data_IF_124242830293
#
_entry.id   IF_124242830293
#
_cell.length_a   1.000
_cell.length_b   1.000
_cell.length_c   1.000
_cell.angle_alpha   90.00
_cell.angle_beta   90.00
_cell.angle_gamma   90.00
#
_symmetry.space_group_name_H-M   'P 1'
#
loop_
_entity.id
_entity.type
_entity.pdbx_description
1 polymer ?
#
# COMPACT_ATOMS: atom_id res chain seq x y z
N UNK A 1 14.91 -0.71 18.44
CA UNK A 1 13.66 0.16 18.57
C UNK A 1 14.33 1.43 17.44
N UNK A 2 12.93 1.19 16.61
CA UNK A 2 13.17 2.47 15.57
C UNK A 2 13.23 3.83 16.47
N UNK A 3 14.26 4.85 16.19
CA UNK A 3 13.36 6.42 16.47
C UNK A 3 12.58 6.88 15.37
N UNK A 4 11.33 7.16 15.71
CA UNK A 4 10.43 7.55 14.80
C UNK A 4 11.03 8.98 14.89
N UNK A 5 11.28 9.15 13.61
CA UNK A 5 11.64 10.63 12.80
C UNK A 5 10.31 11.73 12.89
N UNK A 6 9.54 11.74 14.07
CA UNK A 6 8.26 12.30 14.07
C UNK A 6 7.50 13.13 12.48
N UNK A 7 8.08 12.34 11.57
CA UNK A 7 6.56 12.19 10.46
C UNK A 7 5.25 11.64 11.17
N UNK A 8 5.17 11.32 11.99
CA UNK A 8 4.21 10.30 12.76
C UNK A 8 3.29 11.48 13.13
N UNK A 9 4.07 12.93 13.75
CA UNK A 9 3.48 14.06 14.36
C UNK A 9 2.65 14.81 12.93
N UNK A 10 2.85 14.44 11.89
CA UNK A 10 2.69 15.84 10.72
C UNK A 10 1.29 15.43 10.35
N UNK A 11 0.11 16.70 10.84
CA UNK A 11 -1.12 16.37 9.96
C UNK A 11 -1.52 16.34 8.84
N UNK A 12 -0.61 16.85 8.02
CA UNK A 12 -0.93 17.32 6.99
C UNK A 12 -0.07 16.61 5.46
N UNK A 13 -0.39 17.55 3.97
CA UNK A 13 1.10 17.17 3.19
C UNK A 13 2.17 18.44 3.59
N UNK A 14 1.88 19.35 4.08
CA UNK A 14 2.52 20.84 4.38
C UNK A 14 3.97 20.81 5.67
N UNK A 15 3.02 19.87 6.77
CA UNK A 15 4.09 19.33 7.42
C UNK A 15 4.99 18.50 7.51
N UNK A 16 4.95 17.44 6.42
CA UNK A 16 5.41 16.51 6.23
C UNK A 16 6.13 17.26 5.38
N UNK A 17 5.95 18.68 4.20
CA UNK A 17 6.99 18.59 3.35
C UNK A 17 8.10 19.55 3.93
N UNK A 18 7.30 20.41 5.64
CA UNK A 18 8.44 20.97 6.12
C UNK A 18 9.19 20.51 6.82
N UNK A 19 9.12 19.05 7.26
CA UNK A 19 9.86 18.08 7.80
C UNK A 19 10.68 17.79 6.97
N UNK A 20 10.74 16.97 5.72
CA UNK A 20 11.75 16.42 4.91
C UNK A 20 12.88 17.58 4.45
N UNK A 21 12.13 19.37 4.62
CA UNK A 21 13.00 20.25 4.42
C UNK A 21 13.77 20.22 5.04
N UNK A 22 13.72 20.18 6.48
CA UNK A 22 14.63 20.11 7.50
C UNK A 22 15.40 18.48 7.71
N UNK A 23 15.26 17.73 7.35
CA UNK A 23 15.59 16.55 7.37
C UNK A 23 16.29 16.86 6.13
N UNK A 24 16.34 16.99 5.01
CA UNK A 24 17.49 17.44 3.80
C UNK A 24 18.77 18.04 3.92
N UNK A 25 17.69 19.16 4.38
CA UNK A 25 18.73 20.06 5.05
C UNK A 25 19.85 20.15 6.32
N UNK A 26 19.36 19.18 7.17
CA UNK A 26 20.45 18.41 7.84
C UNK A 26 21.40 17.64 7.79
N UNK A 27 20.92 16.71 6.38
CA UNK A 27 21.73 15.94 6.12
C UNK A 27 23.06 16.26 5.64
N UNK A 28 22.73 17.30 4.42
CA UNK A 28 23.47 18.48 3.31
C UNK A 28 24.33 19.07 4.55
N UNK A 29 23.69 19.00 5.53
CA UNK A 29 25.11 20.32 7.09
C UNK A 29 25.74 19.09 7.53
N UNK A 30 25.19 18.13 8.20
CA UNK A 30 26.23 17.41 9.27
C UNK A 30 26.23 16.30 8.89
N UNK A 31 25.72 15.21 7.65
CA UNK A 31 25.91 14.16 7.00
C UNK A 31 25.02 12.90 7.62
N UNK A 32 24.64 11.83 6.97
CA UNK A 32 23.98 10.98 7.49
C UNK A 32 24.21 10.00 8.84
N UNK A 33 25.60 9.94 8.64
CA UNK A 33 26.45 9.26 10.11
C UNK A 33 26.64 10.25 11.00
N UNK A 34 26.79 11.40 11.05
CA UNK A 34 26.72 12.51 11.88
C UNK A 34 24.94 12.23 12.85
N UNK A 35 24.13 12.45 12.21
CA UNK A 35 22.74 12.46 12.37
C UNK A 35 22.22 11.64 13.23
N UNK A 36 22.83 10.14 12.67
CA UNK A 36 23.09 8.69 13.25
C UNK A 36 23.04 8.74 14.72
N UNK A 37 24.62 9.23 15.19
CA UNK A 37 24.91 9.45 16.74
C UNK A 37 24.07 10.00 17.41
N UNK A 38 23.03 10.90 16.86
CA UNK A 38 22.85 11.53 17.74
C UNK A 38 21.34 11.02 18.61
N UNK A 39 21.19 9.68 17.49
CA UNK A 39 19.74 9.07 17.70
C UNK A 39 18.45 9.87 18.36
N UNK A 40 18.06 8.98 19.49
CA UNK A 40 16.81 10.52 20.31
C UNK A 40 16.93 11.63 20.28
N UNK A 41 18.32 12.12 20.54
CA UNK A 41 18.77 13.55 20.30
C UNK A 41 18.65 14.76 19.30
N UNK A 42 18.18 14.21 18.01
CA UNK A 42 18.44 14.31 16.71
C UNK A 42 17.55 15.79 17.10
N UNK A 43 16.20 15.57 17.45
CA UNK A 43 15.57 16.89 17.51
C UNK A 43 16.25 18.40 18.04
N UNK A 44 16.68 17.90 19.09
CA UNK A 44 17.58 18.95 19.86
C UNK A 44 18.90 19.96 18.92
N UNK A 45 19.66 18.80 18.33
CA UNK A 45 20.54 19.43 17.65
C UNK A 45 19.87 20.27 16.49
N UNK A 46 19.10 19.95 15.91
CA UNK A 46 18.08 20.18 14.36
C UNK A 46 17.39 21.64 15.30
N UNK A 47 16.90 21.62 16.49
CA UNK A 47 16.36 22.91 16.84
C UNK A 47 17.23 23.90 17.26
N UNK A 48 18.46 23.42 18.01
CA UNK A 48 19.48 24.32 18.48
C UNK A 48 20.32 24.98 16.91
N UNK A 49 20.50 24.24 15.97
CA UNK A 49 21.09 24.98 14.48
C UNK A 49 20.04 25.50 14.06
N UNK A 50 18.83 25.32 13.84
CA UNK A 50 17.82 26.30 13.21
C UNK A 50 17.85 27.79 13.86
N UNK A 51 18.12 27.61 15.48
CA UNK A 51 17.74 28.83 16.17
C UNK A 51 19.00 29.82 16.52
N UNK A 52 20.10 29.07 15.58
CA UNK A 52 21.42 29.67 15.83
C UNK A 52 21.53 30.31 14.04
N UNK A 53 21.24 29.88 13.34
CA UNK A 53 20.55 30.28 11.78
C UNK A 53 20.39 31.30 12.03
N UNK A 54 18.57 31.11 12.66
CA UNK A 54 17.84 32.28 12.31
C UNK A 54 18.89 33.80 13.25
N UNK A 55 19.16 33.25 14.10
CA UNK A 55 20.17 34.37 14.74
C UNK A 55 21.31 34.87 14.41
N UNK A 56 21.63 34.28 12.83
CA UNK A 56 22.67 35.14 12.25
C UNK A 56 22.07 35.88 10.70
N UNK A 57 21.23 35.79 10.80
CA UNK A 57 20.77 36.72 9.86
C UNK A 57 21.08 36.18 8.26
N UNK A 58 21.16 35.03 8.34
CA UNK A 58 21.77 34.39 6.70
C UNK A 58 19.85 33.91 6.19
N UNK A 59 20.09 34.60 5.71
CA UNK A 59 18.72 34.98 4.40
C UNK A 59 17.16 34.61 5.11
N UNK A 60 16.11 35.24 4.03
CA UNK A 60 14.76 34.56 4.18
C UNK A 60 14.65 33.11 4.79
N UNK A 61 13.58 33.79 6.02
CA UNK A 61 13.35 32.57 7.54
C UNK A 61 12.71 31.34 6.27
N UNK A 62 12.84 30.68 6.01
CA UNK A 62 11.87 29.31 5.04
C UNK A 62 11.02 28.91 6.35
N UNK A 63 9.85 28.69 5.56
CA UNK A 63 8.45 28.66 6.53
C UNK A 63 8.56 27.37 7.21
N UNK A 64 9.70 26.47 6.85
CA UNK A 64 9.75 25.15 7.88
C UNK A 64 10.56 25.32 8.76
N UNK A 65 11.17 26.34 8.89
CA UNK A 65 11.90 27.25 10.17
C UNK A 65 10.99 27.23 11.40
N UNK A 66 10.43 28.19 11.36
CA UNK A 66 9.27 29.24 12.47
C UNK A 66 8.36 27.54 12.63
N UNK A 67 7.64 27.16 11.61
CA UNK A 67 6.93 26.08 11.81
C UNK A 67 7.81 24.60 12.71
N UNK A 68 8.94 24.33 12.48
CA UNK A 68 9.66 23.50 13.20
C UNK A 68 10.03 23.92 14.75
N UNK A 69 10.27 24.88 15.07
CA UNK A 69 10.71 25.89 16.25
C UNK A 69 9.45 26.15 16.90
N UNK A 70 8.50 25.85 16.63
CA UNK A 70 6.79 26.38 17.14
C UNK A 70 6.40 24.85 17.46
N UNK A 71 6.30 24.06 16.52
CA UNK A 71 6.13 22.42 17.14
C UNK A 71 6.91 21.64 18.39
N UNK A 72 8.20 22.30 17.82
CA UNK A 72 9.09 21.53 18.96
C UNK A 72 8.72 22.39 20.42
N UNK A 73 8.35 23.66 20.68
CA UNK A 73 8.33 24.59 21.31
C UNK A 73 6.57 24.29 22.41
N UNK A 74 5.33 23.75 21.58
CA UNK A 74 4.40 23.14 21.78
C UNK A 74 4.30 21.57 22.38
N UNK A 75 5.48 20.97 22.09
CA UNK A 75 5.43 19.36 22.51
C UNK A 75 4.99 18.81 21.55
N UNK A 76 4.67 19.50 20.30
CA UNK A 76 3.82 18.73 19.70
C UNK A 76 4.94 17.71 18.95
N UNK A 77 5.79 17.90 18.69
CA UNK A 77 7.09 17.30 17.95
C UNK A 77 8.19 16.92 18.62
N UNK A 78 7.95 15.88 19.26
CA UNK A 78 9.17 15.13 20.01
C UNK A 78 9.58 13.68 19.19
N UNK A 79 10.75 13.85 19.70
CA UNK A 79 11.63 12.73 19.56
C UNK A 79 12.34 11.54 20.22
N UNK A 80 12.29 10.21 20.22
CA UNK A 80 11.37 9.58 19.58
C UNK A 80 10.06 9.98 20.16
N UNK A 81 8.86 9.47 19.50
CA UNK A 81 7.70 9.40 19.94
C UNK A 81 7.67 8.08 20.44
N UNK A 82 7.48 7.80 21.28
CA UNK A 82 6.82 6.20 21.75
C UNK A 82 5.42 5.66 21.54
N UNK A 83 4.79 6.71 21.94
CA UNK A 83 3.12 6.40 21.70
C UNK A 83 3.19 5.60 19.99
N UNK A 84 3.73 6.40 18.81
CA UNK A 84 3.55 5.29 17.32
C UNK A 84 2.44 5.57 16.93
N UNK A 85 1.09 6.58 17.03
CA UNK A 85 0.17 7.05 16.58
C UNK A 85 -0.02 7.98 15.74
N UNK A 86 -0.48 7.52 14.27
CA UNK A 86 -0.01 8.79 12.96
C UNK A 86 -1.32 9.64 13.38
N UNK A 87 -0.96 11.01 13.64
CA UNK A 87 -2.03 12.10 13.89
C UNK A 87 -2.49 11.69 12.35
N UNK A 88 -2.60 11.98 11.17
CA UNK A 88 -3.45 11.51 10.36
C UNK A 88 -4.22 10.59 10.17
N UNK A 89 -3.90 9.84 10.90
CA UNK A 89 -5.00 7.98 10.49
C UNK A 89 -5.72 8.44 11.96
N UNK A 90 -5.14 8.73 13.07
CA UNK A 90 -6.07 9.21 14.10
C UNK A 90 -7.41 10.46 13.53
N UNK A 91 -6.76 11.93 12.60
CA UNK A 91 -7.83 12.18 12.27
C UNK A 91 -8.66 11.67 10.68
N UNK A 92 -8.25 11.03 10.12
CA UNK A 92 -8.86 9.92 9.22
C UNK A 92 -10.14 9.05 9.65
N UNK A 93 -9.57 8.41 10.97
CA UNK A 93 -10.49 7.73 11.86
C UNK A 93 -11.69 8.30 12.41
N UNK A 94 -11.44 9.25 12.83
CA UNK A 94 -11.92 10.23 13.70
C UNK A 94 -13.57 10.73 12.52
N UNK A 95 -13.00 11.23 11.73
CA UNK A 95 -13.64 11.77 10.63
C UNK A 95 -14.66 10.70 9.89
N UNK A 96 -13.97 9.28 9.61
CA UNK A 96 -14.87 8.68 9.43
C UNK A 96 -15.77 8.27 10.83
N UNK A 97 -15.79 7.76 11.83
CA UNK A 97 -16.93 7.56 12.67
C UNK A 97 -17.93 9.10 12.92
N UNK A 98 -17.43 10.31 12.50
CA UNK A 98 -18.22 10.93 12.83
C UNK A 98 -19.36 10.91 11.11
N UNK A 99 -18.53 10.44 10.30
CA UNK A 99 -19.49 10.39 9.03
C UNK A 99 -20.74 9.32 9.25
N UNK A 100 -20.43 8.31 10.28
CA UNK A 100 -21.08 7.23 10.14
C UNK A 100 -21.94 7.28 11.73
N UNK A 101 -22.34 8.49 12.31
CA UNK A 101 -22.23 8.86 13.74
C UNK A 101 -22.16 7.23 14.81
N UNK A 102 -20.61 7.14 14.75
CA UNK A 102 -20.16 6.46 15.46
C UNK A 102 -20.03 6.47 16.63
N UNK A 103 -19.67 6.19 17.98
CA UNK A 103 -19.35 6.10 19.54
C UNK A 103 -17.98 7.06 18.93
N UNK A 104 -17.23 7.78 19.35
CA UNK A 104 -16.00 8.17 19.48
C UNK A 104 -14.76 7.00 19.62
N UNK A 105 -14.04 6.75 18.57
CA UNK A 105 -12.93 6.26 18.62
C UNK A 105 -11.82 5.98 20.30
N UNK A 106 -12.02 7.19 20.77
CA UNK A 106 -11.27 7.04 22.02
C UNK A 106 -11.83 5.49 22.93
N UNK A 107 -12.75 5.05 22.62
CA UNK A 107 -13.07 3.41 22.71
C UNK A 107 -12.99 2.49 21.77
N UNK A 108 -12.05 2.80 20.89
CA UNK A 108 -11.85 1.46 19.97
C UNK A 108 -12.14 0.29 19.86
N UNK A 109 -12.14 -0.01 21.33
CA UNK A 109 -12.65 -1.87 21.12
C UNK A 109 -14.13 -2.32 21.56
N UNK A 110 -14.69 -1.15 22.13
CA UNK A 110 -16.03 -1.07 21.92
C UNK A 110 -16.86 -0.89 21.03
N UNK A 111 -16.37 -0.05 19.63
CA UNK A 111 -16.92 0.55 18.37
C UNK A 111 -16.88 -0.57 17.62
N UNK A 112 -15.77 -1.67 17.33
CA UNK A 112 -15.29 -2.55 16.69
C UNK A 112 -16.21 -3.67 16.94
N UNK A 113 -15.98 -3.61 18.18
CA UNK A 113 -16.94 -5.49 18.91
C UNK A 113 -18.25 -5.09 18.03
N UNK A 114 -18.81 -3.96 18.12
CA UNK A 114 -20.72 -3.95 17.77
C UNK A 114 -20.71 -3.99 16.09
N UNK A 115 -19.71 -3.97 15.27
CA UNK A 115 -20.05 -3.97 14.01
C UNK A 115 -19.65 -5.24 13.31
N UNK A 116 -20.60 -5.71 12.40
CA UNK A 116 -20.30 -6.85 11.88
C UNK A 116 -19.18 -6.84 10.81
N UNK A 117 -18.45 -7.86 10.49
CA UNK A 117 -17.12 -8.25 9.61
C UNK A 117 -17.26 -7.30 8.20
N UNK A 118 -18.42 -7.25 7.46
CA UNK A 118 -18.86 -6.85 6.62
C UNK A 118 -18.57 -5.05 6.58
N UNK A 119 -19.39 -4.68 7.74
CA UNK A 119 -19.20 -2.77 8.30
C UNK A 119 -17.71 -2.77 8.85
N UNK A 120 -17.02 -3.48 9.77
CA UNK A 120 -15.82 -3.41 9.53
C UNK A 120 -14.65 -2.88 8.23
N UNK A 121 -15.18 -3.85 7.50
CA UNK A 121 -14.40 -4.00 5.85
C UNK A 121 -14.75 -2.25 5.78
N UNK A 122 -15.59 -2.05 5.66
CA UNK A 122 -16.11 -1.05 4.95
C UNK A 122 -15.70 0.59 6.36
N UNK A 123 -15.58 0.20 6.45
CA UNK A 123 -15.02 1.15 8.01
C UNK A 123 -13.38 1.40 7.74
N UNK A 124 -12.77 0.38 7.35
CA UNK A 124 -11.37 0.51 7.37
C UNK A 124 -10.95 1.24 5.70
N UNK A 125 -12.21 1.31 4.43
CA UNK A 125 -11.95 1.56 3.21
C UNK A 125 -11.83 3.42 3.80
N UNK A 126 -13.14 3.84 4.89
CA UNK A 126 -12.83 4.93 5.15
C UNK A 126 -11.89 5.70 6.09
N UNK A 127 -11.83 5.02 6.92
CA UNK A 127 -10.49 5.58 7.84
C UNK A 127 -9.34 5.77 6.48
N UNK A 128 -9.58 5.31 5.73
CA UNK A 128 -8.38 5.75 4.42
C UNK A 128 -8.65 6.56 3.69
N UNK A 129 -9.81 6.60 3.16
CA UNK A 129 -10.32 7.93 2.47
C UNK A 129 -10.24 9.17 3.50
N UNK A 130 -10.78 8.92 4.17
CA UNK A 130 -11.03 10.44 5.38
C UNK A 130 -9.27 11.03 5.89
N UNK A 131 -8.37 10.50 5.66
CA UNK A 131 -7.42 10.86 5.95
C UNK A 131 -6.68 11.91 4.92
N UNK A 132 -6.20 13.24 5.10
CA UNK A 132 -5.79 14.45 4.20
C UNK A 132 -4.56 13.99 3.63
N UNK A 133 -4.03 12.56 3.75
CA UNK A 133 -2.91 12.32 2.86
C UNK A 133 -2.62 10.49 2.32
N UNK A 134 -2.44 10.10 1.58
CA UNK A 134 -2.76 8.47 1.97
C UNK A 134 -3.76 8.01 1.69
N UNK A 135 -4.72 8.56 0.83
CA UNK A 135 -6.08 8.59 1.23
C UNK A 135 -6.58 7.88 0.19
N UNK A 136 -5.93 7.08 -0.75
CA UNK A 136 -6.22 6.45 -2.14
C UNK A 136 -5.66 5.27 -1.57
N UNK A 137 -6.73 3.98 -1.51
CA UNK A 137 -6.18 2.53 -1.51
C UNK A 137 -5.10 2.05 -2.82
N UNK A 138 -4.29 1.64 -2.08
CA UNK A 138 -2.80 1.33 -3.29
C UNK A 138 -2.64 -0.71 -3.05
N UNK A 139 -2.24 -1.49 -3.71
CA UNK A 139 -1.24 -2.27 -3.64
C UNK A 139 -1.47 -2.53 -1.98
N UNK A 140 -0.63 -2.04 -1.17
CA UNK A 140 -0.06 -2.16 0.18
C UNK A 140 -1.67 -2.38 1.34
N UNK A 141 -2.52 -1.71 0.62
CA UNK A 141 -3.83 -1.68 1.08
C UNK A 141 -5.00 -3.06 0.99
N UNK A 142 -5.12 -3.75 1.98
CA UNK A 142 -6.44 -4.79 1.73
C UNK A 142 -7.95 -4.31 0.78
N UNK A 143 -7.79 -2.79 1.14
CA UNK A 143 -9.01 -2.09 0.94
C UNK A 143 -9.33 -2.03 -0.80
N UNK A 144 -7.35 -1.89 -2.03
CA UNK A 144 -7.51 -1.88 -3.04
C UNK A 144 -8.06 -3.07 -3.98
N UNK A 145 -7.55 -4.12 -3.26
CA UNK A 145 -8.58 -5.04 -4.04
C UNK A 145 -10.18 -5.08 -3.51
N UNK A 146 -10.29 -5.17 -2.45
CA UNK A 146 -11.74 -5.52 -2.16
C UNK A 146 -12.56 -4.31 -2.14
N UNK A 147 -12.41 -3.01 -2.33
CA UNK A 147 -13.16 -2.19 -3.17
C UNK A 147 -13.27 -1.71 -4.60
N UNK A 148 -12.22 -2.93 -5.11
CA UNK A 148 -12.10 -1.92 -7.25
C UNK A 148 -11.03 -1.39 -7.17
N UNK A 149 -10.29 -0.86 -6.72
CA UNK A 149 -9.46 0.38 -6.68
C UNK A 149 -8.17 -0.50 -7.80
N UNK A 150 -8.19 -1.90 -7.62
CA UNK A 150 -7.28 -2.25 -8.30
C UNK A 150 -7.59 -2.51 -9.98
N UNK A 151 -8.30 -1.98 -10.86
CA UNK A 151 -9.14 -2.04 -11.77
C UNK A 151 -9.58 -0.76 -12.50
N UNK A 152 -8.95 0.23 -11.53
CA UNK A 152 -8.43 1.62 -12.32
C UNK A 152 -6.96 1.46 -12.57
N UNK A 153 -7.10 2.33 -14.27
CA UNK A 153 -5.87 2.24 -15.08
C UNK A 153 -4.88 3.23 -14.29
N UNK A 154 -5.21 4.13 -13.32
CA UNK A 154 -4.09 5.33 -13.44
C UNK A 154 -4.61 6.14 -12.04
N UNK A 155 -3.85 7.24 -11.28
CA UNK A 155 -3.98 7.33 -10.01
C UNK A 155 -5.40 8.11 -10.78
N UNK A 156 -5.66 9.11 -11.38
CA UNK A 156 -7.38 9.65 -11.79
C UNK A 156 -8.37 9.06 -11.24
N UNK A 157 -8.34 8.20 -12.38
CA UNK A 157 -9.48 6.71 -11.99
C UNK A 157 -9.61 6.70 -11.03
N UNK A 158 -8.60 6.16 -10.11
CA UNK A 158 -8.60 5.53 -8.48
C UNK A 158 -9.11 7.28 -7.45
N UNK A 159 -9.05 7.88 -7.53
CA UNK A 159 -8.68 9.33 -7.43
C UNK A 159 -10.36 9.95 -7.08
N UNK A 160 -10.88 9.92 -8.45
CA UNK A 160 -12.35 9.99 -8.94
C UNK A 160 -13.03 8.59 -8.36
N UNK A 161 -12.71 7.39 -7.90
CA UNK A 161 -13.48 6.20 -7.23
C UNK A 161 -13.46 6.12 -5.72
N UNK A 162 -12.09 7.02 -5.02
CA UNK A 162 -12.15 7.19 -3.68
C UNK A 162 -13.31 8.50 -3.57
N UNK A 163 -13.30 10.14 -4.21
CA UNK A 163 -14.31 10.65 -4.29
C UNK A 163 -15.74 10.25 -4.03
N UNK A 164 -16.06 9.10 -5.01
CA UNK A 164 -17.52 8.51 -4.84
C UNK A 164 -17.70 7.76 -3.79
N UNK A 165 -16.56 6.74 -3.23
CA UNK A 165 -17.37 6.62 -1.77
C UNK A 165 -17.49 7.31 -0.97
N UNK A 166 -16.75 8.74 -1.08
CA UNK A 166 -16.92 10.12 -0.07
C UNK A 166 -18.65 10.63 -0.26
N UNK A 167 -18.59 11.16 -1.58
CA UNK A 167 -19.81 11.49 -1.92
C UNK A 167 -20.96 10.70 -1.29
N UNK A 168 -20.88 9.12 -1.23
CA UNK A 168 -21.69 7.92 -1.04
C UNK A 168 -21.96 8.24 0.57
N UNK A 169 -21.58 8.62 1.29
CA UNK A 169 -21.12 9.16 2.48
C UNK A 169 -21.53 10.42 3.01
N UNK A 170 -21.24 11.53 2.40
CA UNK A 170 -22.16 12.23 2.52
C UNK A 170 -23.23 12.66 2.02
N UNK A 171 -23.49 11.49 1.04
CA UNK A 171 -25.28 11.68 1.00
C UNK A 171 -26.05 10.86 2.31
N UNK A 172 -25.77 10.70 3.07
CA UNK A 172 -26.28 10.34 4.35
C UNK A 172 -26.63 8.87 4.55
N UNK A 173 -25.78 7.49 3.11
CA UNK A 173 -25.70 6.20 3.41
C UNK A 173 -25.32 6.03 4.54
N UNK A 174 -25.95 5.19 5.52
CA UNK A 174 -25.54 4.42 6.45
C UNK A 174 -24.20 3.20 6.49
N UNK A 175 -23.68 2.83 7.32
CA UNK A 175 -22.36 2.25 7.13
C UNK A 175 -22.72 0.82 6.84
N UNK A 176 -24.13 0.08 7.51
CA UNK A 176 -25.02 -0.16 7.36
C UNK A 176 -25.17 -1.10 5.63
N UNK A 177 -26.10 0.18 5.24
CA UNK A 177 -26.08 0.25 3.79
C UNK A 177 -25.18 -0.01 3.01
N UNK A 178 -23.66 0.85 3.09
CA UNK A 178 -22.92 0.72 1.96
C UNK A 178 -22.25 -1.27 2.42
N UNK A 179 -21.67 -1.87 3.59
CA UNK A 179 -21.65 -3.16 3.30
C UNK A 179 -22.61 -3.69 3.00
N UNK A 180 -24.14 -3.87 3.18
CA UNK A 180 -24.62 -4.80 2.96
C UNK A 180 -24.73 -4.41 1.13
N UNK A 181 -24.49 -3.44 0.59
CA UNK A 181 -24.82 -3.67 -1.32
C UNK A 181 -23.32 -3.70 -1.79
N UNK A 182 -22.03 -3.32 -0.60
CA UNK A 182 -20.82 -4.42 -0.74
C UNK A 182 -20.77 -5.78 -0.78
N UNK A 183 -21.29 -6.29 0.36
CA UNK A 183 -21.43 -7.16 0.27
C UNK A 183 -22.18 -8.74 -1.12
N UNK A 184 -23.19 -7.60 -1.28
CA UNK A 184 -24.31 -8.14 -2.51
C UNK A 184 -23.67 -7.84 -3.97
N UNK A 185 -22.77 -7.13 -4.27
CA UNK A 185 -22.10 -6.98 -5.33
C UNK A 185 -23.42 -5.65 -6.01
N UNK A 186 -24.08 -5.10 -5.56
CA UNK A 186 -25.07 -3.71 -5.33
C UNK A 186 -24.66 -2.22 -5.05
N UNK A 187 -23.12 -2.17 -4.61
CA UNK A 187 -22.70 -0.91 -4.86
C UNK A 187 -23.43 -0.08 -5.98
N UNK A 188 -23.22 -0.50 -7.37
CA UNK A 188 -23.67 1.00 -8.17
C UNK A 188 -25.23 0.79 -8.24
N UNK A 189 -26.02 0.04 -7.89
CA UNK A 189 -27.05 0.45 -7.49
C UNK A 189 -27.35 1.45 -6.52
N UNK A 190 -26.32 1.06 -5.38
CA UNK A 190 -26.32 2.20 -4.24
C UNK A 190 -25.93 3.47 -4.69
N UNK A 191 -24.59 3.90 -5.14
CA UNK A 191 -24.53 4.93 -5.89
C UNK A 191 -25.36 5.42 -7.03
N UNK A 192 -26.53 5.04 -7.49
CA UNK A 192 -27.45 5.56 -8.53
C UNK A 192 -28.65 6.07 -7.61
N UNK A 193 -28.80 5.08 -6.29
CA UNK A 193 -29.68 5.92 -5.38
C UNK A 193 -29.72 6.76 -4.96
N UNK A 194 -28.24 6.93 -4.84
CA UNK A 194 -27.81 8.26 -3.96
C UNK A 194 -27.36 9.24 -5.15
N UNK A 195 -28.06 9.00 -6.31
CA UNK A 195 -27.47 10.36 -7.53
C UNK A 195 -25.88 10.27 -7.65
N UNK A 196 -25.32 9.51 -7.19
CA UNK A 196 -23.72 9.29 -7.82
C UNK A 196 -23.67 8.14 -8.77
N UNK A 197 -23.32 8.95 -10.13
CA UNK A 197 -23.02 8.51 -11.68
C UNK A 197 -21.70 7.92 -11.74
N UNK A 198 -21.46 6.93 -11.55
CA UNK A 198 -19.85 6.31 -11.72
C UNK A 198 -19.68 6.51 -13.47
N UNK A 199 -20.90 6.75 -14.36
CA UNK A 199 -20.50 6.08 -15.76
C UNK A 199 -19.74 7.09 -16.96
N UNK A 200 -19.70 8.15 -16.25
CA UNK A 200 -19.04 8.97 -17.18
C UNK A 200 -17.55 9.02 -17.21
N UNK A 201 -17.50 8.67 -16.17
CA UNK A 201 -16.08 8.89 -15.62
C UNK A 201 -15.16 7.70 -15.04
N UNK A 202 -15.54 6.36 -14.89
CA UNK A 202 -15.11 5.33 -14.94
C UNK A 202 -14.72 4.34 -16.08
N UNK A 203 -13.93 4.06 -16.10
CA UNK A 203 -13.77 3.11 -17.58
C UNK A 203 -14.86 2.10 -17.26
N UNK A 204 -15.44 1.35 -18.09
CA UNK A 204 -16.44 0.32 -18.42
C UNK A 204 -16.24 -0.78 -17.71
N UNK A 205 -14.85 -1.21 -17.55
CA UNK A 205 -14.12 -2.48 -17.00
C UNK A 205 -13.84 -2.39 -15.48
N UNK A 206 -14.05 -1.17 -14.68
CA UNK A 206 -14.03 -1.03 -13.55
C UNK A 206 -14.82 -1.75 -13.00
N UNK A 207 -14.51 -2.54 -11.88
CA UNK A 207 -15.32 -3.71 -10.98
C UNK A 207 -15.00 -3.01 -9.41
N UNK A 208 -16.48 -2.71 -9.03
CA UNK A 208 -16.42 -2.24 -7.51
C UNK A 208 -16.87 -3.31 -6.49
N UNK A 209 -16.47 -4.50 -6.88
CA UNK A 209 -15.82 -5.59 -6.37
C UNK A 209 -14.70 -5.93 -6.54
N UNK A 210 -14.27 -7.38 -5.58
CA UNK A 210 -13.19 -8.10 -5.31
C UNK A 210 -13.13 -9.04 -6.94
N UNK A 211 -11.39 -9.14 -7.29
CA UNK A 211 -11.01 -9.66 -8.35
C UNK A 211 -12.17 -11.21 -8.43
N UNK A 212 -12.45 -11.57 -9.36
CA UNK A 212 -12.86 -12.89 -9.71
C UNK A 212 -11.49 -13.90 -9.31
N UNK A 213 -11.75 -15.18 -8.68
CA UNK A 213 -11.06 -16.00 -8.38
C UNK A 213 -9.89 -16.34 -9.68
N UNK A 214 -9.88 -16.09 -10.68
CA UNK A 214 -9.54 -16.46 -11.88
C UNK A 214 -8.80 -15.60 -12.08
N UNK A 215 -8.98 -14.16 -11.53
CA UNK A 215 -8.48 -12.91 -12.08
C UNK A 215 -7.38 -12.25 -11.33
N UNK A 216 -7.24 -13.37 -9.40
CA UNK A 216 -6.59 -12.87 -8.24
C UNK A 216 -5.49 -12.74 -8.66
N UNK A 217 -5.15 -14.12 -9.34
CA UNK A 217 -3.26 -14.23 -9.57
C UNK A 217 -2.75 -12.96 -10.13
N UNK A 218 -3.05 -12.21 -10.88
CA UNK A 218 -2.44 -11.02 -11.40
C UNK A 218 -2.34 -9.86 -10.54
N UNK A 219 -3.70 -9.69 -9.52
CA UNK A 219 -3.40 -8.74 -8.82
C UNK A 219 -2.74 -8.65 -7.61
N UNK A 220 -2.76 -10.02 -7.23
CA UNK A 220 -2.02 -10.69 -6.09
C UNK A 220 -0.43 -10.27 -6.24
N UNK A 221 -0.22 -10.68 -7.77
CA UNK A 221 1.47 -10.38 -7.95
C UNK A 221 2.01 -8.96 -7.94
N UNK A 222 0.92 -7.65 -8.35
CA UNK A 222 1.13 -6.22 -8.15
C UNK A 222 1.13 -6.17 -6.76
N UNK A 223 0.33 -6.31 -6.10
CA UNK A 223 0.44 -6.94 -4.44
C UNK A 223 1.89 -7.10 -3.93
N UNK A 224 2.02 -8.11 -4.39
CA UNK A 224 3.14 -8.85 -3.42
C UNK A 224 4.80 -8.42 -4.03
N UNK A 225 4.43 -7.82 -5.04
CA UNK A 225 5.62 -6.90 -5.60
C UNK A 225 5.76 -5.93 -5.19
N UNK A 226 5.02 -5.05 -4.38
CA UNK A 226 4.76 -3.81 -3.94
C UNK A 226 4.62 -3.70 -2.72
N UNK A 227 4.66 -5.03 -1.87
CA UNK A 227 5.39 -5.21 -0.40
C UNK A 227 6.29 -5.71 -0.51
N UNK A 228 7.08 -6.59 -1.01
CA UNK A 228 8.56 -6.58 -1.23
C UNK A 228 9.28 -5.95 -2.10
N UNK A 229 9.10 -4.93 -2.29
CA UNK A 229 9.63 -3.52 -2.64
C UNK A 229 9.35 -2.06 -1.68
N UNK A 230 8.80 -1.99 -0.58
CA UNK A 230 7.90 -0.94 0.11
C UNK A 230 9.02 -1.13 1.23
N UNK A 231 9.49 -2.17 1.94
CA UNK A 231 10.37 -2.21 2.89
C UNK A 231 9.43 -1.96 4.14
N UNK A 232 7.97 -2.69 3.81
CA UNK A 232 6.64 -2.89 4.81
C UNK A 232 6.92 -4.33 4.84
N UNK A 233 6.74 -4.67 6.50
CA UNK A 233 6.41 -5.99 7.12
C UNK A 233 4.96 -6.41 6.57
N UNK A 234 5.01 -7.94 6.29
CA UNK A 234 3.54 -8.62 5.67
C UNK A 234 3.56 -9.81 6.72
N UNK A 235 2.37 -9.73 7.75
CA UNK A 235 2.04 -11.05 8.50
C UNK A 235 1.80 -12.10 7.95
N UNK A 236 1.68 -12.18 6.46
CA UNK A 236 1.96 -13.07 5.43
C UNK A 236 3.15 -14.14 5.71
N UNK A 237 4.32 -13.42 6.06
CA UNK A 237 5.88 -13.51 6.41
C UNK A 237 5.62 -14.67 7.85
N UNK A 238 4.97 -14.22 8.53
CA UNK A 238 4.39 -15.33 9.88
C UNK A 238 3.87 -16.66 9.81
N UNK A 239 4.54 -17.46 10.04
CA UNK A 239 4.33 -19.21 9.73
C UNK A 239 3.02 -19.76 10.30
N UNK A 240 2.54 -19.32 11.58
CA UNK A 240 1.76 -19.45 12.25
C UNK A 240 0.18 -18.87 12.22
N UNK A 241 -0.30 -17.65 10.73
CA UNK A 241 -1.13 -17.52 10.70
C UNK A 241 -2.68 -18.04 9.98
N UNK A 242 -2.37 -19.37 9.64
CA UNK A 242 -3.32 -20.12 8.69
C UNK A 242 -3.54 -21.21 9.26
N UNK A 243 -5.11 -20.99 9.49
CA UNK A 243 -6.12 -21.56 10.39
C UNK A 243 -6.27 -22.89 9.86
N UNK A 244 -5.91 -23.20 8.54
CA UNK A 244 -6.05 -24.49 7.40
C UNK A 244 -4.86 -25.10 6.87
N UNK A 245 -4.53 -26.75 6.62
CA UNK A 245 -3.78 -27.28 5.76
C UNK A 245 -3.60 -26.50 4.33
N UNK A 246 -4.57 -26.31 3.81
CA UNK A 246 -4.59 -25.63 2.20
C UNK A 246 -4.36 -24.20 2.30
N UNK A 247 -4.86 -23.16 3.34
CA UNK A 247 -4.09 -22.03 3.46
C UNK A 247 -3.14 -22.39 3.47
N UNK A 248 -1.84 -23.03 4.52
CA UNK A 248 -0.45 -22.60 4.47
C UNK A 248 -0.11 -23.49 3.26
N UNK A 249 -0.68 -24.20 3.17
CA UNK A 249 0.24 -25.48 0.91
C UNK A 249 0.31 -23.56 0.31
N UNK A 250 -1.16 -23.15 0.32
CA UNK A 250 -0.96 -22.37 -0.93
C UNK A 250 -0.96 -20.94 -1.07
N UNK A 251 -0.42 -20.83 0.73
CA UNK A 251 0.00 -19.41 0.58
C UNK A 251 1.95 -19.12 1.19
N UNK A 252 1.89 -20.26 1.65
CA UNK A 252 3.81 -20.59 1.35
C UNK A 252 4.33 -20.29 0.20
N UNK A 253 4.84 -19.58 0.21
CA UNK A 253 6.33 -19.54 -0.75
C UNK A 253 7.14 -20.56 -0.43
N UNK A 254 8.19 -21.04 -1.13
CA UNK A 254 8.89 -22.24 -0.98
C UNK A 254 9.56 -21.85 0.47
N UNK A 255 10.92 -22.67 1.08
CA UNK A 255 11.28 -22.92 2.60
C UNK A 255 11.87 -21.52 2.29
N UNK A 256 12.65 -20.77 1.36
CA UNK A 256 13.24 -19.87 1.01
C UNK A 256 12.34 -18.49 0.64
N UNK A 257 11.32 -18.25 0.38
CA UNK A 257 10.81 -17.11 0.04
C UNK A 257 9.49 -16.80 1.08
N UNK A 258 9.11 -15.57 1.67
CA UNK A 258 7.70 -15.34 2.11
C UNK A 258 7.05 -14.76 1.83
N UNK A 259 7.63 -13.82 0.45
CA UNK A 259 7.49 -12.52 0.22
C UNK A 259 5.81 -12.78 -0.99
N UNK A 260 6.00 -14.02 -2.11
CA UNK A 260 5.75 -14.51 -2.89
C UNK A 260 4.72 -15.93 -2.64
N UNK A 261 3.75 -15.89 -3.11
CA UNK A 261 2.81 -16.83 -3.23
C UNK A 261 2.88 -17.86 -4.48
N UNK A 262 2.65 -19.54 -3.98
CA UNK A 262 3.33 -20.15 -4.76
C UNK A 262 3.13 -19.85 -6.46
N UNK A 263 1.77 -19.44 -6.65
CA UNK A 263 1.24 -19.37 -7.96
C UNK A 263 2.37 -17.82 -8.54
N UNK A 264 2.21 -16.66 -8.21
CA UNK A 264 3.82 -15.88 -8.17
C UNK A 264 4.88 -15.85 -8.66
N UNK A 265 5.02 -17.39 -7.58
CA UNK A 265 6.92 -17.80 -7.68
C UNK A 265 6.75 -18.37 -8.90
N UNK A 266 6.31 -19.22 -9.36
CA UNK A 266 6.13 -20.30 -10.54
C UNK A 266 5.44 -19.81 -11.30
N UNK A 267 4.51 -19.04 -11.26
CA UNK A 267 3.74 -18.30 -12.71
C UNK A 267 4.39 -17.37 -13.69
N UNK A 268 5.73 -16.65 -12.78
CA UNK A 268 6.36 -15.13 -12.93
C UNK A 268 7.98 -15.06 -13.18
N UNK A 269 7.96 -16.63 -13.04
CA UNK A 269 9.58 -16.82 -13.23
C UNK A 269 10.30 -16.41 -12.58
N UNK A 270 9.68 -16.54 -10.49
CA UNK A 270 10.75 -16.09 -9.50
C UNK A 270 11.38 -18.22 -9.17
N UNK A 271 10.63 -18.58 -9.52
CA UNK A 271 10.89 -19.80 -8.78
C UNK A 271 12.05 -20.52 -9.61
N UNK A 272 12.82 -20.76 -9.03
CA UNK A 272 14.11 -21.29 -8.73
C UNK A 272 15.11 -20.31 -9.25
N UNK A 273 14.85 -18.66 -8.92
CA UNK A 273 15.52 -17.62 -9.44
C UNK A 273 16.57 -17.39 -7.96
N UNK A 274 17.93 -17.22 -7.85
CA UNK A 274 19.03 -16.53 -6.86
C UNK A 274 18.48 -15.46 -6.52
N UNK A 275 18.76 -14.90 -5.17
CA UNK A 275 18.05 -14.06 -4.71
C UNK A 275 18.68 -12.48 -5.02
N UNK A 276 19.55 -12.44 -6.26
CA UNK A 276 19.64 -11.61 -7.00
C UNK A 276 18.64 -11.12 -8.24
N UNK A 277 18.54 -12.51 -9.07
CA UNK A 277 17.72 -12.58 -10.03
C UNK A 277 16.14 -12.17 -9.28
N UNK A 278 16.00 -12.43 -8.44
CA UNK A 278 14.20 -11.90 -7.79
C UNK A 278 14.31 -10.56 -7.60
N UNK A 279 15.48 -10.14 -6.87
CA UNK A 279 15.59 -8.38 -6.86
C UNK A 279 15.16 -7.92 -8.27
N UNK A 280 16.25 -8.39 -8.97
CA UNK A 280 16.02 -7.93 -10.17
C UNK A 280 14.52 -7.75 -10.76
N UNK A 281 13.49 -9.31 -11.01
CA UNK A 281 12.76 -9.75 -11.41
C UNK A 281 11.58 -8.62 -10.81
N UNK A 282 11.82 -8.55 -9.35
CA UNK A 282 10.99 -7.38 -8.34
C UNK A 282 10.77 -5.79 -8.86
N UNK A 283 11.92 -5.63 -9.19
CA UNK A 283 12.21 -4.08 -9.85
C UNK A 283 11.53 -4.25 -11.16
N UNK A 284 11.64 -5.15 -11.91
CA UNK A 284 10.95 -5.15 -13.28
C UNK A 284 9.86 -5.08 -13.35
N UNK A 285 8.94 -6.24 -12.52
CA UNK A 285 7.50 -6.00 -12.08
C UNK A 285 7.27 -4.73 -12.30
N UNK A 286 7.91 -4.20 -10.98
CA UNK A 286 7.13 -2.81 -10.72
C UNK A 286 7.81 -1.93 -11.75
N UNK A 287 8.56 -1.87 -12.30
CA UNK A 287 8.55 -0.48 -14.00
C UNK A 287 7.67 -1.37 -14.62
N UNK A 288 7.21 -2.79 -15.06
CA UNK A 288 5.98 -3.09 -15.65
C UNK A 288 4.86 -2.62 -15.58
N UNK A 289 4.79 -2.85 -14.06
CA UNK A 289 3.20 -1.68 -13.38
C UNK A 289 2.54 -0.74 -13.58
N UNK A 290 4.38 0.04 -13.48
CA UNK A 290 4.52 1.39 -13.95
C UNK A 290 3.88 2.14 -15.72
N UNK A 291 4.04 1.23 -16.49
CA UNK A 291 3.92 1.30 -17.79
C UNK A 291 2.37 1.63 -18.41
N UNK A 292 2.32 3.26 -18.99
CA UNK A 292 1.21 3.54 -19.23
C UNK A 292 -0.25 2.78 -19.84
N UNK A 293 0.84 1.71 -20.70
CA UNK A 293 0.36 0.33 -21.80
C UNK A 293 -0.21 -0.63 -20.80
N UNK A 294 0.36 -0.98 -19.92
CA UNK A 294 -0.03 -2.26 -18.83
C UNK A 294 -1.14 -2.05 -18.60
N UNK A 295 -1.67 -3.68 -18.85
CA UNK A 295 -2.99 -4.17 -18.54
C UNK A 295 -2.81 -5.67 -18.18
N UNK A 296 -3.25 -5.54 -16.78
CA UNK A 296 -2.84 -6.67 -15.55
C UNK A 296 -4.07 -7.73 -16.66
N UNK A 297 -5.09 -7.13 -17.22
CA UNK A 297 -6.02 -8.65 -17.43
C UNK A 297 -5.59 -9.30 -18.62
N UNK A 298 -4.61 -8.51 -19.81
CA UNK A 298 -3.80 -8.94 -20.79
C UNK A 298 -2.79 -9.73 -20.56
N UNK A 299 -2.19 -9.44 -19.61
CA UNK A 299 -0.80 -9.82 -18.86
C UNK A 299 -1.42 -11.33 -18.24
N UNK A 300 -2.43 -11.27 -17.43
CA UNK A 300 -2.64 -12.68 -17.18
C UNK A 300 -3.11 -13.48 -18.67
N UNK A 301 -3.86 -12.94 -19.37
CA UNK A 301 -4.55 -13.61 -20.88
C UNK A 301 -3.52 -14.38 -21.53
N UNK A 302 -2.03 -13.45 -21.53
CA UNK A 302 -0.96 -14.24 -22.31
C UNK A 302 -0.25 -15.48 -21.16
N UNK A 303 -0.38 -15.19 -19.57
CA UNK A 303 0.29 -16.28 -18.59
C UNK A 303 -0.48 -17.10 -19.37
N UNK A 304 -1.86 -17.60 -19.33
CA UNK A 304 -3.05 -18.50 -19.60
C UNK A 304 -2.92 -18.94 -20.91
N UNK A 305 -2.35 -18.21 -21.77
CA UNK A 305 -2.15 -18.69 -22.85
C UNK A 305 -2.00 -20.65 -23.37
N UNK A 306 -2.66 -21.36 -23.31
CA UNK A 306 -2.17 -22.80 -23.44
C UNK A 306 -1.50 -23.27 -24.77
N UNK A 307 -1.86 -22.61 -25.81
CA UNK A 307 -1.24 -23.18 -27.19
C UNK A 307 -0.09 -22.33 -26.79
N UNK A 308 0.33 -20.91 -26.56
CA UNK A 308 1.24 -20.20 -26.33
C UNK A 308 2.05 -20.37 -25.05
N UNK A 309 3.12 -20.87 -24.58
CA UNK A 309 3.51 -20.97 -23.44
C UNK A 309 4.85 -19.49 -23.36
N UNK A 310 4.72 -19.30 -24.71
CA UNK A 310 5.47 -18.07 -24.66
C UNK A 310 5.11 -16.35 -25.23
N UNK A 311 3.89 -16.12 -24.97
CA UNK A 311 2.68 -15.37 -24.81
C UNK A 311 3.05 -14.26 -23.80
N UNK A 312 3.57 -14.65 -22.72
CA UNK A 312 3.44 -13.86 -21.74
C UNK A 312 5.35 -13.26 -21.72
N UNK A 313 6.17 -13.93 -22.48
CA UNK A 313 7.26 -13.22 -22.97
C UNK A 313 7.23 -12.06 -24.05
N UNK A 314 6.39 -12.51 -24.76
CA UNK A 314 5.53 -11.66 -25.94
C UNK A 314 5.23 -10.26 -25.27
N UNK A 315 4.35 -10.83 -24.35
CA UNK A 315 3.78 -9.39 -23.79
C UNK A 315 4.35 -8.36 -22.93
N UNK A 316 5.39 -9.25 -22.74
CA UNK A 316 6.75 -8.43 -21.36
C UNK A 316 7.38 -7.59 -22.65
N UNK A 317 8.08 -8.12 -24.02
CA UNK A 317 8.53 -7.16 -24.85
C UNK A 317 7.80 -6.56 -25.56
N UNK A 318 6.68 -6.54 -26.18
CA UNK A 318 5.74 -5.60 -26.33
C UNK A 318 5.92 -4.48 -25.67
N UNK A 319 4.87 -4.84 -24.44
CA UNK A 319 5.17 -3.61 -23.45
C UNK A 319 6.65 -2.87 -23.21
N UNK A 320 7.66 -3.86 -22.97
CA UNK A 320 9.23 -3.42 -23.02
C UNK A 320 10.05 -4.17 -23.32
N UNK A 321 10.52 -3.05 -24.75
CA UNK A 321 11.18 -3.82 -25.86
C UNK A 321 12.42 -4.43 -24.98
N UNK A 322 12.72 -5.53 -25.47
CA UNK A 322 14.04 -6.80 -25.09
C UNK A 322 14.10 -7.02 -23.33
N UNK A 323 12.75 -6.60 -22.97
CA UNK A 323 12.42 -7.24 -21.40
C UNK A 323 13.53 -7.96 -21.24
N UNK A 324 13.79 -9.04 -21.47
CA UNK A 324 14.51 -9.98 -20.87
C UNK A 324 15.98 -10.00 -21.27
N UNK A 325 16.75 -9.29 -21.89
CA UNK A 325 17.79 -8.93 -22.14
C UNK A 325 17.89 -7.44 -20.76
N UNK A 326 17.39 -6.75 -20.95
CA UNK A 326 17.20 -5.97 -19.87
C UNK A 326 17.31 -6.73 -18.59
N UNK A 327 16.80 -7.35 -18.08
CA UNK A 327 17.47 -8.15 -16.81
C UNK A 327 18.18 -8.89 -16.73
N UNK A 328 18.42 -9.74 -17.89
CA UNK A 328 19.94 -11.02 -17.92
C UNK A 328 20.87 -10.02 -17.49
N UNK A 329 21.43 -11.01 -16.60
CA UNK A 329 23.19 -10.53 -16.08
C UNK A 329 23.84 -11.90 -16.49
N UNK A 330 24.56 -12.37 -17.37
CA UNK A 330 25.10 -13.07 -18.31
C UNK A 330 26.45 -13.58 -17.09
N UNK A 331 26.74 -12.91 -16.32
CA UNK A 331 27.70 -13.02 -15.03
C UNK A 331 26.80 -13.78 -13.96
N UNK A 332 25.70 -13.20 -13.90
CA UNK A 332 25.15 -13.61 -12.13
C UNK A 332 24.05 -14.35 -12.34
N UNK A 333 22.87 -14.57 -13.77
CA UNK A 333 22.28 -15.14 -13.84
C UNK A 333 22.18 -16.59 -14.91
N UNK A 334 21.38 -17.50 -14.72
CA UNK A 334 21.56 -18.52 -15.27
C UNK A 334 20.97 -17.89 -16.59
N UNK A 335 21.36 -19.00 -17.93
CA UNK A 335 21.35 -18.90 -19.12
C UNK A 335 19.76 -19.08 -19.81
N UNK A 336 18.81 -19.40 -18.28
CA UNK A 336 17.86 -19.96 -18.87
C UNK A 336 17.04 -18.43 -17.95
N UNK A 337 17.58 -17.43 -17.03
CA UNK A 337 16.68 -16.47 -16.48
C UNK A 337 15.97 -15.58 -17.54
N UNK A 338 15.17 -14.90 -17.26
CA UNK A 338 14.28 -15.76 -16.11
C UNK A 338 13.65 -16.75 -17.13
N UNK A 339 12.67 -17.42 -16.34
CA UNK A 339 11.88 -18.68 -16.29
C UNK A 339 10.56 -18.51 -16.78
N UNK A 340 10.49 -17.44 -17.63
CA UNK A 340 8.79 -17.24 -17.79
C UNK A 340 7.80 -18.19 -18.29
N UNK A 341 8.27 -19.13 -19.14
CA UNK A 341 7.25 -20.14 -19.56
C UNK A 341 7.13 -21.53 -18.49
N UNK A 342 8.10 -21.30 -17.75
CA UNK A 342 7.49 -22.47 -16.45
C UNK A 342 5.82 -21.82 -15.92
N UNK A 343 5.01 -23.20 -15.58
CA UNK A 343 4.20 -22.97 -15.03
C UNK A 343 3.41 -23.58 -13.96
N UNK A 344 2.73 -23.19 -12.81
CA UNK A 344 2.08 -23.40 -12.07
C UNK A 344 0.73 -24.72 -12.35
N UNK A 345 0.87 -25.92 -11.98
CA UNK A 345 -0.35 -26.35 -12.34
C UNK A 345 -1.07 -26.56 -11.51
N UNK A 346 -3.03 -26.29 -11.17
CA UNK A 346 -3.62 -26.60 -9.90
C UNK A 346 -4.18 -27.76 -10.21
N UNK A 347 -4.27 -29.01 -9.60
CA UNK A 347 -4.80 -30.22 -10.36
C UNK A 347 -6.89 -29.96 -9.73
N UNK A 348 -6.54 -29.37 -9.01
CA UNK A 348 -8.30 -29.13 -8.30
C UNK A 348 -8.69 -27.06 -8.27
N UNK A 349 -7.60 -27.20 -9.49
CA UNK A 349 -8.35 -25.70 -9.94
C UNK A 349 -7.49 -24.59 -8.37
N UNK A 350 -7.28 -23.63 -8.87
CA UNK A 350 -6.44 -22.19 -8.20
C UNK A 350 -6.82 -22.21 -7.58
N UNK A 351 -5.78 -22.39 -6.15
CA UNK A 351 -6.46 -21.88 -4.32
C UNK A 351 -7.28 -20.64 -4.14
N UNK A 352 -8.17 -20.24 -3.37
CA UNK A 352 -8.32 -19.38 -2.81
C UNK A 352 -7.28 -19.12 -1.79
N UNK A 353 -6.39 -18.22 -1.93
CA UNK A 353 -5.43 -17.44 -1.00
C UNK A 353 -5.87 -16.50 -0.30
N UNK A 354 -6.78 -15.87 0.83
CA UNK A 354 -6.83 -14.78 1.41
C UNK A 354 -5.52 -13.92 1.36
N UNK A 355 -4.29 -14.35 1.65
CA UNK A 355 -3.22 -13.57 2.49
C UNK A 355 -2.76 -12.56 1.64
N UNK A 356 -3.37 -12.13 0.81
CA UNK A 356 -2.60 -11.13 -0.73
C UNK A 356 -4.18 -9.67 0.09
N UNK A 357 -5.19 -10.39 0.71
CA UNK A 357 -5.78 -9.08 1.10
C UNK A 357 -5.61 -8.94 2.38
N UNK A 358 -4.16 -8.53 2.85
CA UNK A 358 -4.29 -7.53 4.15
C UNK A 358 -3.66 -6.77 3.91
N UNK A 359 -3.49 -6.26 4.92
CA UNK A 359 -2.31 -5.18 5.28
C UNK A 359 -0.93 -5.13 5.69
N UNK A 360 -0.06 -4.20 5.27
CA UNK A 360 1.40 -4.26 5.65
C UNK A 360 1.82 -3.66 6.34
N UNK A 361 2.08 -3.88 7.17
CA UNK A 361 2.38 -3.09 8.77
C UNK A 361 3.72 -2.76 8.41
N UNK A 362 4.25 -1.44 8.26
CA UNK A 362 5.63 -0.85 7.65
C UNK A 362 6.38 -0.40 9.44
N UNK A 363 7.61 -0.46 9.35
CA UNK A 363 8.53 -0.35 10.35
C UNK A 363 7.57 0.12 11.23
N UNK A 364 8.15 0.07 13.00
CA UNK A 364 7.52 0.80 14.11
C UNK A 364 7.98 2.11 13.70
N UNK A 365 6.90 3.25 13.47
CA UNK A 365 6.65 4.79 13.58
C UNK A 365 7.23 5.16 11.74
N UNK A 366 7.30 3.77 11.14
CA UNK A 366 6.50 3.94 9.47
C UNK A 366 4.81 3.66 9.63
N UNK A 367 4.33 2.71 10.48
CA UNK A 367 3.69 2.05 10.63
C UNK A 367 2.00 2.89 11.09
N UNK A 368 0.89 2.84 10.28
CA UNK A 368 -0.28 3.18 10.14
C UNK A 368 -1.39 2.62 11.01
N UNK A 369 -0.72 1.07 11.36
CA UNK A 369 -1.58 0.14 11.90
C UNK A 369 -1.76 0.92 13.54
N UNK A 370 -2.63 1.01 14.22
CA UNK A 370 -2.76 0.90 16.01
C UNK A 370 -2.46 -0.29 15.82
N UNK A 371 -1.42 -0.22 16.71
CA UNK A 371 -0.99 -1.42 17.63
C UNK A 371 -2.22 -1.70 18.29
N UNK A 372 -3.47 -3.25 18.01
CA UNK A 372 -3.97 -4.47 18.63
C UNK A 372 -3.18 -5.09 19.19
N UNK A 373 -2.64 -4.98 20.55
CA UNK A 373 -2.26 -5.71 21.42
C UNK A 373 -3.02 -7.30 21.58
#
# INVERSE_FOLDING_TARGET
MATLFGFIKCADTWEVSNLFCIYNRAIRRFGVRMLARFGPAIANLIETWLRLSEAREEHHTEPYTPWFLSMRSSGNLDFPDYDGLYTYIVAGTYEAAQAFNLASPATEQVTEERLSPDERGVLRLYNILFRPFLNIPDPQTAEWMRFGFYSCRNLDERKLLAQMYLQLADSGASLSAIARAWRTSSLPDLFHKHGINPTPYLHPLTRLSPPKRDEMGIYRLIAEVSHALSGCFCACFQQQRHDSAEQRMYCRGDKYETHLSLESAGDYGFHGASPWERWQLLNSYRHVFRQPRFNAREMLAARRDAADPGALEDYLDWLLPGFRRQIANFVLADAMFPRLRVRVQFSDGRPYCCCVVHETYRPPGLCGGLYVS
#
